data_IF_525248367492
#
_entry.id   IF_525248367492
#
_cell.length_a   1.000
_cell.length_b   1.000
_cell.length_c   1.000
_cell.angle_alpha   90.00
_cell.angle_beta   90.00
_cell.angle_gamma   90.00
#
_symmetry.space_group_name_H-M   'P 1'
#
loop_
_entity.id
_entity.type
_entity.pdbx_description
1 polymer ?
#
# COMPACT_ATOMS: atom_id res chain seq x y z
N UNK A 1 0.47 -15.48 -2.34
CA UNK A 1 2.05 -15.68 -3.27
C UNK A 1 1.63 -16.56 -4.72
N UNK A 2 0.91 -18.10 -3.93
CA UNK A 2 0.61 -18.37 -5.07
C UNK A 2 -0.25 -18.11 -5.68
N UNK A 3 -0.93 -17.14 -5.78
CA UNK A 3 -1.86 -16.45 -6.93
C UNK A 3 -1.68 -16.67 -8.38
N UNK A 4 -2.52 -16.70 -9.39
CA UNK A 4 -1.86 -16.69 -11.18
C UNK A 4 -2.20 -15.46 -11.23
N UNK A 5 -2.82 -14.55 -10.56
CA UNK A 5 -2.88 -13.06 -10.58
C UNK A 5 -1.65 -12.65 -10.23
N UNK A 6 -1.43 -12.75 -8.66
CA UNK A 6 -0.35 -11.71 -8.19
C UNK A 6 1.21 -12.37 -9.05
N UNK A 7 1.24 -13.49 -9.79
CA UNK A 7 2.37 -14.12 -10.60
C UNK A 7 2.59 -13.03 -11.66
N UNK A 8 1.24 -12.85 -12.11
CA UNK A 8 1.64 -12.02 -13.31
C UNK A 8 1.67 -10.57 -12.81
N UNK A 9 0.97 -10.12 -12.06
CA UNK A 9 0.92 -8.97 -11.84
C UNK A 9 3.00 -8.30 -11.35
N UNK A 10 3.22 -9.32 -10.25
CA UNK A 10 4.59 -9.26 -10.42
C UNK A 10 5.75 -9.33 -11.21
N UNK A 11 5.26 -9.40 -12.73
CA UNK A 11 6.10 -9.40 -13.30
C UNK A 11 5.67 -7.54 -14.56
N UNK A 12 4.51 -7.02 -14.02
CA UNK A 12 4.09 -5.77 -15.16
C UNK A 12 4.38 -4.79 -14.03
N UNK A 13 4.90 -4.69 -12.76
CA UNK A 13 4.52 -3.88 -11.44
C UNK A 13 6.44 -3.62 -12.14
N UNK A 14 6.59 -2.52 -11.90
CA UNK A 14 8.51 -1.91 -11.28
C UNK A 14 8.72 -2.02 -10.10
N UNK A 15 7.85 -2.63 -8.89
CA UNK A 15 8.95 -2.66 -7.44
C UNK A 15 8.57 -4.33 -7.54
N UNK A 16 9.29 -4.35 -6.18
CA UNK A 16 9.79 -6.02 -6.14
C UNK A 16 8.86 -6.75 -5.05
N UNK A 17 8.12 -7.29 -5.15
CA UNK A 17 7.35 -8.71 -4.43
C UNK A 17 8.19 -9.51 -3.66
N UNK A 18 8.12 -9.80 -2.77
CA UNK A 18 8.30 -10.79 -1.67
C UNK A 18 7.42 -11.48 -1.17
N UNK A 19 8.27 -13.21 -1.09
CA UNK A 19 6.94 -13.54 -0.24
C UNK A 19 7.21 -13.76 1.54
N UNK A 20 6.56 -13.14 2.25
CA UNK A 20 6.55 -13.34 3.66
C UNK A 20 5.45 -13.96 3.94
N UNK A 21 5.76 -15.61 5.15
CA UNK A 21 4.99 -16.35 5.16
C UNK A 21 3.31 -16.79 4.47
N UNK A 22 3.48 -17.00 3.05
CA UNK A 22 3.03 -17.48 1.95
C UNK A 22 1.93 -15.90 1.36
N UNK A 23 2.25 -14.81 2.43
CA UNK A 23 1.36 -13.50 1.64
C UNK A 23 2.37 -12.54 0.97
N UNK A 24 1.85 -12.16 -0.17
CA UNK A 24 2.66 -10.79 -1.21
C UNK A 24 3.26 -10.16 0.10
N UNK A 25 4.42 -9.34 0.40
CA UNK A 25 4.73 -8.38 0.74
C UNK A 25 5.35 -7.43 -0.69
N UNK A 26 5.65 -6.03 -0.45
CA UNK A 26 6.12 -4.93 -1.20
C UNK A 26 7.42 -4.86 -0.75
N UNK A 27 8.31 -4.97 -1.53
CA UNK A 27 9.76 -4.81 -0.97
C UNK A 27 10.48 -3.36 -1.66
N UNK A 28 10.06 -1.97 -0.67
CA UNK A 28 11.08 -0.63 -2.08
C UNK A 28 12.47 -0.07 -1.32
N UNK A 29 12.71 0.22 -2.09
CA UNK A 29 14.08 0.73 -1.65
C UNK A 29 13.62 2.07 -1.03
N UNK A 30 14.21 2.89 0.13
CA UNK A 30 13.92 4.17 0.38
C UNK A 30 14.98 4.79 0.69
N UNK A 31 14.79 6.11 -0.02
CA UNK A 31 16.37 7.27 -0.47
C UNK A 31 17.51 7.03 0.73
N UNK A 32 17.44 6.73 1.48
CA UNK A 32 18.80 6.07 2.17
C UNK A 32 19.11 4.82 2.46
N UNK A 33 19.00 4.49 1.08
CA UNK A 33 19.60 2.69 0.66
C UNK A 33 18.76 1.88 1.37
N UNK A 34 18.29 2.04 2.61
CA UNK A 34 17.35 0.93 3.21
C UNK A 34 16.16 0.30 2.30
N UNK A 35 16.17 -0.76 2.79
CA UNK A 35 15.03 -2.18 2.17
C UNK A 35 14.18 -1.86 2.74
N UNK A 36 13.10 -1.22 2.74
CA UNK A 36 11.81 -1.96 3.21
C UNK A 36 10.63 -2.83 3.07
N UNK A 37 10.02 -3.22 3.65
CA UNK A 37 8.86 -4.38 3.06
C UNK A 37 8.35 -4.27 3.45
N UNK A 38 6.91 -3.99 2.68
CA UNK A 38 5.47 -3.29 3.47
C UNK A 38 4.32 -4.54 2.70
N UNK A 39 3.41 -4.56 3.60
CA UNK A 39 2.40 -5.11 3.24
C UNK A 39 1.39 -4.28 2.28
N UNK A 40 0.85 -5.19 1.81
CA UNK A 40 -0.24 -3.82 1.14
C UNK A 40 -1.39 -3.53 1.44
N UNK A 41 -1.83 -3.78 2.54
CA UNK A 41 -2.42 -2.85 3.76
C UNK A 41 -1.84 -2.14 4.00
N UNK A 42 -0.55 -1.78 4.47
CA UNK A 42 0.45 -0.61 5.37
C UNK A 42 0.27 0.09 3.94
N UNK A 43 0.05 -0.10 2.72
CA UNK A 43 0.63 0.60 1.59
C UNK A 43 -0.95 1.50 1.58
N UNK A 44 -2.31 0.55 1.41
CA UNK A 44 -3.04 1.39 1.09
C UNK A 44 -3.72 2.19 2.37
N UNK A 45 -3.39 1.43 3.46
CA UNK A 45 -3.56 2.73 4.69
C UNK A 45 -2.81 4.24 4.57
N UNK A 46 -1.28 4.13 4.37
CA UNK A 46 -0.36 5.12 3.87
C UNK A 46 -1.88 6.08 2.74
N UNK A 47 -2.39 5.15 1.65
CA UNK A 47 -2.72 6.00 0.67
C UNK A 47 -4.32 7.07 1.34
N UNK A 48 -5.05 6.35 2.41
CA UNK A 48 -5.98 6.78 2.87
C UNK A 48 -5.74 7.29 3.74
N UNK A 49 -4.69 7.36 4.38
CA UNK A 49 -4.33 8.70 5.15
C UNK A 49 -3.95 9.90 4.60
N UNK A 50 -3.12 9.98 3.02
CA UNK A 50 -2.97 11.15 2.43
C UNK A 50 -4.66 11.68 2.02
N UNK A 51 -5.37 10.47 1.97
CA UNK A 51 -6.64 11.10 1.14
C UNK A 51 -7.63 11.66 2.05
N UNK A 52 -7.52 11.40 3.81
CA UNK A 52 -7.95 12.22 5.17
C UNK A 52 -7.11 13.66 5.15
N UNK A 53 -5.84 13.68 5.18
CA UNK A 53 -5.18 14.98 5.13
C UNK A 53 -5.75 15.91 4.40
N UNK A 54 -5.39 15.40 2.99
CA UNK A 54 -6.55 16.36 2.15
C UNK A 54 -7.75 16.85 2.25
N UNK A 55 -8.51 15.74 2.71
CA UNK A 55 -10.08 16.07 3.07
C UNK A 55 -10.28 17.04 4.57
N UNK A 56 -8.86 16.75 5.66
CA UNK A 56 -8.77 17.51 6.85
C UNK A 56 -8.40 19.12 6.27
N UNK A 57 -7.56 19.05 4.92
CA UNK A 57 -6.80 20.41 5.12
C UNK A 57 -7.96 21.09 3.76
N UNK A 58 -9.18 20.18 3.60
CA UNK A 58 -9.93 21.25 2.55
C UNK A 58 -11.25 21.69 3.70
N UNK A 59 -11.77 20.72 4.48
CA UNK A 59 -12.49 21.26 5.68
C UNK A 59 -12.43 21.98 7.17
N UNK A 60 -11.01 22.00 7.13
CA UNK A 60 -10.51 22.75 7.72
C UNK A 60 -10.85 21.76 9.28
N UNK A 61 -11.28 20.12 9.51
CA UNK A 61 -11.68 19.68 10.49
C UNK A 61 -11.17 18.43 10.52
N UNK A 62 -10.82 17.56 11.80
CA UNK A 62 -10.50 16.62 11.63
C UNK A 62 -11.54 15.31 11.17
N UNK A 63 -11.49 14.66 10.42
CA UNK A 63 -12.01 13.34 9.97
C UNK A 63 -11.42 12.13 10.72
N UNK A 64 -12.44 11.88 11.66
CA UNK A 64 -12.29 10.62 12.10
C UNK A 64 -13.01 8.95 11.47
N UNK A 65 -14.24 9.24 10.60
CA UNK A 65 -15.14 8.13 10.08
C UNK A 65 -15.19 8.37 8.61
N UNK A 66 -14.96 7.13 7.91
CA UNK A 66 -14.87 7.38 6.44
C UNK A 66 -15.57 6.00 5.76
N UNK A 67 -16.17 6.18 4.29
CA UNK A 67 -17.12 5.15 3.48
C UNK A 67 -15.87 4.70 2.71
N UNK A 68 -15.33 3.24 2.48
CA UNK A 68 -14.22 2.99 1.22
C UNK A 68 -14.74 2.07 0.72
N UNK A 69 -14.68 2.40 -0.32
CA UNK A 69 -15.89 1.22 -1.34
C UNK A 69 -14.60 0.13 -1.97
N UNK A 70 -15.07 -1.30 -1.90
CA UNK A 70 -14.47 -2.42 -2.76
C UNK A 70 -15.16 -2.65 -4.11
N UNK A 71 -14.24 -3.39 -4.43
CA UNK A 71 -14.85 -4.12 -6.11
C UNK A 71 -14.97 -5.53 -5.57
#
# INVERSE_FOLDING_TARGET
FEDKEVQKDMKLVPYKIVNKDGKPYIQVKIKDGETKVFSPEEISAMILTKMKETAEAFLGKKIKDAVVTVP
#
